data_IF_830064267708
#
_entry.id   IF_830064267708
#
_cell.length_a   1.000
_cell.length_b   1.000
_cell.length_c   1.000
_cell.angle_alpha   90.00
_cell.angle_beta   90.00
_cell.angle_gamma   90.00
#
_symmetry.space_group_name_H-M   'P 1'
#
loop_
_entity.id
_entity.type
_entity.pdbx_description
1 polymer ?
2 polymer ?
3 water ?
#
loop_
_entity_poly.entity_id
_entity_poly.type
_entity_poly.pdbx_seq_one_letter_code
_entity_poly.pdbx_strand_id
2 'polydeoxyribonucleotide' '(DC)(DG)(DT)(DG)(DT)(DA)(DA)(DG)(DG)(DA)(DA)(DT)(DT)(DC)(DT)(DG)(DA)(DC)(DA)(DC)(DG)' ?
#
# COMPACT_ATOMS: atom_id res chain seq x y z
N UNK A 1 -6.15 4.97 14.80
CA UNK A 1 -6.79 3.68 14.46
C UNK A 1 -7.76 3.89 13.30
N UNK A 2 -8.84 4.62 13.56
CA UNK A 2 -9.80 4.91 12.51
C UNK A 2 -9.10 5.90 11.59
N UNK A 3 -8.33 6.79 12.21
CA UNK A 3 -7.57 7.79 11.47
C UNK A 3 -6.61 7.06 10.54
N UNK A 4 -6.06 5.96 11.04
CA UNK A 4 -5.09 5.17 10.30
C UNK A 4 -5.61 4.46 9.04
N UNK A 5 -6.85 3.98 9.08
CA UNK A 5 -7.42 3.23 7.96
C UNK A 5 -8.34 4.02 7.02
N UNK A 6 -8.68 5.25 7.37
CA UNK A 6 -9.56 6.03 6.51
C UNK A 6 -8.82 6.44 5.23
N UNK A 7 -9.38 6.10 4.07
CA UNK A 7 -8.78 6.43 2.77
C UNK A 7 -9.01 7.91 2.50
N UNK A 8 -8.01 8.76 2.73
CA UNK A 8 -8.22 10.19 2.53
C UNK A 8 -7.13 10.99 1.80
N UNK A 9 -6.02 10.34 1.46
CA UNK A 9 -4.94 11.03 0.78
C UNK A 9 -4.83 10.66 -0.68
N UNK A 10 -4.52 11.65 -1.52
CA UNK A 10 -4.34 11.37 -2.93
C UNK A 10 -2.88 10.99 -3.13
N UNK A 11 -2.56 10.45 -4.30
CA UNK A 11 -1.22 9.97 -4.61
C UNK A 11 -0.06 10.96 -4.42
N UNK A 12 -0.29 12.26 -4.65
CA UNK A 12 0.78 13.23 -4.48
C UNK A 12 1.34 13.29 -3.06
N UNK A 13 0.45 13.27 -2.08
CA UNK A 13 0.86 13.30 -0.68
C UNK A 13 1.56 12.00 -0.31
N UNK A 14 1.07 10.89 -0.84
CA UNK A 14 1.66 9.58 -0.56
C UNK A 14 3.09 9.56 -1.07
N UNK A 15 3.29 10.08 -2.27
CA UNK A 15 4.61 10.16 -2.87
C UNK A 15 5.57 10.86 -1.90
N UNK A 16 5.13 12.00 -1.38
CA UNK A 16 5.94 12.80 -0.47
C UNK A 16 6.19 12.07 0.84
N UNK A 17 5.20 11.31 1.31
CA UNK A 17 5.33 10.57 2.56
C UNK A 17 6.23 9.34 2.45
N UNK A 18 6.15 8.64 1.33
CA UNK A 18 6.92 7.42 1.13
C UNK A 18 8.24 7.59 0.38
N UNK A 19 8.32 8.62 -0.46
CA UNK A 19 9.54 8.80 -1.23
C UNK A 19 9.45 7.97 -2.50
N UNK A 20 8.28 7.39 -2.75
CA UNK A 20 8.06 6.57 -3.94
C UNK A 20 7.45 7.42 -5.05
N UNK A 21 7.74 7.06 -6.30
CA UNK A 21 7.17 7.80 -7.42
C UNK A 21 5.74 7.30 -7.65
N UNK A 22 4.98 8.03 -8.46
CA UNK A 22 3.62 7.63 -8.77
C UNK A 22 3.65 6.31 -9.52
N UNK A 23 4.66 6.17 -10.37
CA UNK A 23 4.84 4.96 -11.16
C UNK A 23 4.91 3.74 -10.25
N UNK A 24 5.77 3.82 -9.24
CA UNK A 24 5.95 2.74 -8.29
C UNK A 24 4.70 2.44 -7.48
N UNK A 25 4.06 3.50 -7.00
CA UNK A 25 2.87 3.35 -6.19
C UNK A 25 1.72 2.71 -6.96
N UNK A 26 1.52 3.14 -8.20
CA UNK A 26 0.46 2.55 -9.01
C UNK A 26 0.82 1.12 -9.43
N UNK A 27 2.10 0.87 -9.68
CA UNK A 27 2.55 -0.46 -10.07
C UNK A 27 2.34 -1.48 -8.95
N UNK A 28 2.64 -1.10 -7.71
CA UNK A 28 2.46 -2.02 -6.58
C UNK A 28 1.00 -2.41 -6.47
N UNK A 29 0.11 -1.45 -6.68
CA UNK A 29 -1.32 -1.72 -6.64
C UNK A 29 -1.65 -2.68 -7.79
N UNK A 30 -1.09 -2.42 -8.96
CA UNK A 30 -1.35 -3.28 -10.11
C UNK A 30 -0.91 -4.72 -9.84
N UNK A 31 0.11 -4.86 -8.99
CA UNK A 31 0.64 -6.16 -8.63
C UNK A 31 -0.10 -6.74 -7.42
N UNK A 32 -1.29 -6.20 -7.16
CA UNK A 32 -2.16 -6.58 -6.04
C UNK A 32 -1.48 -6.54 -4.67
N UNK A 33 -0.66 -5.51 -4.46
CA UNK A 33 0.07 -5.33 -3.21
C UNK A 33 -0.65 -4.42 -2.22
N UNK A 34 -1.61 -3.65 -2.71
CA UNK A 34 -2.41 -2.78 -1.86
C UNK A 34 -3.67 -2.40 -2.63
N UNK A 35 -4.66 -1.88 -1.91
CA UNK A 35 -5.93 -1.56 -2.53
C UNK A 35 -6.54 -0.22 -2.17
N UNK A 36 -6.06 0.85 -2.81
CA UNK A 36 -6.57 2.21 -2.55
C UNK A 36 -8.01 2.25 -3.02
N UNK A 37 -8.79 3.19 -2.50
CA UNK A 37 -10.15 3.34 -2.95
C UNK A 37 -10.09 4.33 -4.11
N UNK A 38 -11.24 4.57 -4.74
CA UNK A 38 -11.31 5.50 -5.85
C UNK A 38 -12.49 6.44 -5.67
N UNK A 39 -12.26 7.73 -5.91
CA UNK A 39 -13.38 8.68 -5.85
C UNK A 39 -14.23 8.27 -7.07
N UNK A 40 -15.44 8.80 -7.17
CA UNK A 40 -16.29 8.46 -8.29
C UNK A 40 -15.74 9.01 -9.61
N UNK A 41 -14.72 9.85 -9.50
CA UNK A 41 -14.09 10.46 -10.66
C UNK A 41 -12.76 9.79 -11.02
N UNK A 42 -12.50 8.62 -10.43
CA UNK A 42 -11.28 7.88 -10.74
C UNK A 42 -10.01 8.16 -9.95
N UNK A 43 -10.06 9.05 -8.96
CA UNK A 43 -8.85 9.38 -8.20
C UNK A 43 -8.63 8.44 -7.02
N UNK A 44 -7.46 7.82 -6.97
CA UNK A 44 -7.11 6.88 -5.91
C UNK A 44 -6.98 7.58 -4.55
N UNK A 45 -7.50 6.96 -3.50
CA UNK A 45 -7.42 7.53 -2.15
C UNK A 45 -6.77 6.53 -1.20
N UNK A 46 -5.76 7.00 -0.47
CA UNK A 46 -5.00 6.15 0.44
C UNK A 46 -5.14 6.54 1.91
N UNK A 47 -4.97 5.54 2.78
CA UNK A 47 -5.03 5.76 4.22
C UNK A 47 -3.61 5.67 4.74
N UNK A 48 -3.43 6.01 6.00
CA UNK A 48 -2.11 5.93 6.62
C UNK A 48 -1.58 4.50 6.64
N UNK A 49 -2.47 3.54 6.80
CA UNK A 49 -2.05 2.15 6.81
C UNK A 49 -1.52 1.78 5.42
N UNK A 50 -2.10 2.37 4.38
CA UNK A 50 -1.63 2.11 3.01
C UNK A 50 -0.21 2.63 2.84
N UNK A 51 0.01 3.84 3.36
CA UNK A 51 1.32 4.48 3.30
C UNK A 51 2.38 3.60 3.95
N UNK A 52 2.05 3.03 5.10
CA UNK A 52 2.97 2.16 5.81
C UNK A 52 3.16 0.86 5.04
N UNK A 53 2.07 0.36 4.47
CA UNK A 53 2.13 -0.85 3.67
C UNK A 53 3.09 -0.60 2.50
N UNK A 54 2.97 0.56 1.87
CA UNK A 54 3.85 0.90 0.75
C UNK A 54 5.33 0.96 1.14
N UNK A 55 5.62 1.45 2.34
CA UNK A 55 7.00 1.55 2.79
C UNK A 55 7.59 0.18 3.08
N UNK A 56 6.76 -0.73 3.60
CA UNK A 56 7.22 -2.09 3.87
C UNK A 56 7.49 -2.78 2.55
N UNK A 57 6.65 -2.50 1.56
CA UNK A 57 6.79 -3.08 0.24
C UNK A 57 8.13 -2.63 -0.35
N UNK A 58 8.38 -1.33 -0.29
CA UNK A 58 9.62 -0.77 -0.81
C UNK A 58 10.84 -1.39 -0.14
N UNK A 59 10.77 -1.58 1.17
CA UNK A 59 11.89 -2.18 1.90
C UNK A 59 12.18 -3.59 1.41
N UNK A 60 11.13 -4.39 1.21
CA UNK A 60 11.29 -5.76 0.73
C UNK A 60 11.89 -5.74 -0.66
N UNK A 61 11.41 -4.84 -1.51
CA UNK A 61 11.95 -4.76 -2.85
C UNK A 61 13.43 -4.38 -2.79
N UNK A 62 13.81 -3.64 -1.75
CA UNK A 62 15.19 -3.23 -1.56
C UNK A 62 16.06 -4.43 -1.25
N UNK A 63 15.52 -5.34 -0.45
CA UNK A 63 16.24 -6.54 -0.07
C UNK A 63 16.17 -7.59 -1.18
N UNK A 64 15.76 -7.16 -2.37
CA UNK A 64 15.69 -8.04 -3.52
C UNK A 64 14.53 -9.03 -3.62
N UNK A 65 13.38 -8.71 -3.03
CA UNK A 65 12.23 -9.60 -3.10
C UNK A 65 11.29 -9.18 -4.23
N UNK A 66 10.90 -10.12 -5.09
CA UNK A 66 10.00 -9.78 -6.19
C UNK A 66 8.60 -9.51 -5.68
N UNK A 67 7.87 -8.66 -6.40
CA UNK A 67 6.50 -8.31 -6.02
C UNK A 67 5.66 -9.55 -5.71
N UNK A 68 5.82 -10.61 -6.50
CA UNK A 68 5.06 -11.85 -6.29
C UNK A 68 5.32 -12.44 -4.89
N UNK A 69 6.58 -12.40 -4.46
CA UNK A 69 6.96 -12.91 -3.16
C UNK A 69 6.37 -12.00 -2.09
N UNK A 70 6.43 -10.70 -2.34
CA UNK A 70 5.88 -9.73 -1.41
C UNK A 70 4.38 -9.95 -1.27
N UNK A 71 3.72 -10.28 -2.39
CA UNK A 71 2.28 -10.50 -2.35
C UNK A 71 1.95 -11.68 -1.44
N UNK A 72 2.79 -12.71 -1.45
CA UNK A 72 2.56 -13.87 -0.60
C UNK A 72 2.71 -13.47 0.87
N UNK A 73 3.78 -12.75 1.18
CA UNK A 73 4.03 -12.29 2.54
C UNK A 73 2.87 -11.43 3.04
N UNK A 74 2.44 -10.49 2.21
CA UNK A 74 1.34 -9.60 2.56
C UNK A 74 0.07 -10.39 2.84
N UNK A 75 -0.17 -11.42 2.04
CA UNK A 75 -1.37 -12.24 2.21
C UNK A 75 -1.37 -12.90 3.59
N UNK A 76 -0.21 -13.41 4.02
CA UNK A 76 -0.11 -14.04 5.33
C UNK A 76 -0.36 -13.01 6.43
N UNK A 77 0.26 -11.85 6.30
CA UNK A 77 0.09 -10.80 7.30
C UNK A 77 -1.37 -10.37 7.40
N UNK A 78 -2.02 -10.21 6.26
CA UNK A 78 -3.43 -9.82 6.25
C UNK A 78 -4.25 -10.89 6.97
N UNK A 79 -3.95 -12.16 6.68
CA UNK A 79 -4.66 -13.26 7.33
C UNK A 79 -4.38 -13.24 8.82
N UNK A 80 -3.12 -12.99 9.18
CA UNK A 80 -2.72 -12.96 10.58
C UNK A 80 -3.44 -11.83 11.31
N UNK A 81 -3.54 -10.68 10.65
CA UNK A 81 -4.20 -9.53 11.23
C UNK A 81 -5.64 -9.90 11.59
N UNK A 82 -6.33 -10.56 10.67
CA UNK A 82 -7.71 -10.97 10.90
C UNK A 82 -7.84 -11.93 12.08
N UNK A 83 -6.71 -12.44 12.56
CA UNK A 83 -6.71 -13.37 13.69
C UNK A 83 -6.57 -12.66 15.03
N UNK A 84 -5.69 -11.67 15.08
CA UNK A 84 -5.47 -10.92 16.31
C UNK A 84 -6.69 -10.08 16.69
N UNK A 85 -7.65 -9.99 15.77
CA UNK A 85 -8.86 -9.23 16.02
C UNK A 85 -9.94 -10.14 16.61
#
# INVERSE_FOLDING_TARGET
>A
ASYRDKKVMSIGIVKELTGLSERQIRYYEKRSLLFPDRTNTGIRKYSFSDVERLMDIADRIEEGVQTSEIRTELAKKDEARKMKE
#
